data_IF_914794844038
#
_entry.id   IF_914794844038
#
_cell.length_a   1.000
_cell.length_b   1.000
_cell.length_c   1.000
_cell.angle_alpha   90.00
_cell.angle_beta   90.00
_cell.angle_gamma   90.00
#
_symmetry.space_group_name_H-M   'P 1'
#
loop_
_entity.id
_entity.type
_entity.pdbx_description
1 polymer ?
#
# COMPACT_ATOMS: atom_id res chain seq x y z
N UNK A 1 10.98 1.47 -23.50
CA UNK A 1 10.07 1.61 -23.07
C UNK A 1 10.38 2.04 -21.28
N UNK A 2 9.66 2.82 -20.70
CA UNK A 2 10.16 3.53 -19.31
C UNK A 2 9.50 2.19 -18.38
N UNK A 3 10.19 1.99 -17.03
CA UNK A 3 9.37 0.91 -16.39
C UNK A 3 8.05 1.87 -15.78
N UNK A 4 6.81 0.50 -15.82
CA UNK A 4 5.58 1.20 -15.67
C UNK A 4 5.68 1.57 -13.78
N UNK A 5 4.93 2.95 -13.69
CA UNK A 5 5.09 3.55 -12.06
C UNK A 5 3.25 4.21 -11.97
N UNK A 6 2.94 3.54 -10.88
CA UNK A 6 1.41 3.88 -10.66
C UNK A 6 1.72 4.81 -9.00
N UNK A 7 1.50 6.36 -9.66
CA UNK A 7 1.68 6.89 -8.53
C UNK A 7 0.22 7.55 -7.79
N UNK A 8 -0.08 7.28 -6.81
CA UNK A 8 -0.91 7.84 -5.65
C UNK A 8 -1.54 9.08 -5.98
N UNK A 9 -2.32 9.73 -6.11
CA UNK A 9 -3.27 10.72 -6.05
C UNK A 9 -3.91 11.47 -5.16
N UNK A 10 -4.60 10.39 -4.42
CA UNK A 10 -5.75 10.92 -3.58
C UNK A 10 -6.66 9.57 -3.64
N UNK A 11 -7.11 9.47 -2.11
CA UNK A 11 -8.38 8.17 -2.03
C UNK A 11 -10.16 9.05 -1.46
N UNK A 12 -11.18 9.29 -2.14
CA UNK A 12 -11.96 10.54 -1.95
C UNK A 12 -13.59 9.30 -2.39
N UNK A 13 -14.14 10.16 -1.46
CA UNK A 13 -15.68 9.14 -1.74
C UNK A 13 -15.84 7.62 -2.38
N UNK A 14 -15.09 7.18 -1.46
CA UNK A 14 -14.37 4.84 -1.75
C UNK A 14 -14.39 4.80 -2.57
N UNK A 15 -13.23 5.88 -3.56
CA UNK A 15 -12.42 5.78 -4.88
C UNK A 15 -11.02 6.34 -4.65
N UNK A 16 -10.26 4.95 -4.65
CA UNK A 16 -8.87 5.85 -5.01
C UNK A 16 -8.55 6.00 -6.46
N UNK A 17 -7.60 6.91 -6.13
CA UNK A 17 -7.05 7.25 -7.51
C UNK A 17 -5.45 7.57 -7.89
N UNK A 18 -4.84 7.06 -9.26
CA UNK A 18 -4.07 7.09 -9.39
C UNK A 18 -3.19 7.29 -10.73
N UNK A 19 -1.88 8.11 -10.98
CA UNK A 19 -1.47 8.59 -12.16
C UNK A 19 -0.58 7.50 -13.11
N UNK A 20 -0.76 6.79 -13.79
CA UNK A 20 0.26 5.61 -14.05
C UNK A 20 0.78 5.98 -15.72
N UNK A 21 1.93 5.66 -15.56
CA UNK A 21 3.29 6.29 -16.83
C UNK A 21 3.71 4.88 -16.95
N UNK A 22 4.26 4.85 -18.35
CA UNK A 22 5.86 4.05 -18.60
C UNK A 22 4.54 2.80 -19.62
N UNK A 23 3.22 3.53 -19.93
CA UNK A 23 2.28 2.50 -21.01
C UNK A 23 2.33 3.71 -22.15
N UNK A 24 2.49 3.27 -23.42
CA UNK A 24 2.34 3.65 -24.81
C UNK A 24 1.18 3.36 -25.44
N UNK A 25 0.33 2.58 -25.03
CA UNK A 25 -1.07 2.37 -24.97
C UNK A 25 -2.01 1.65 -24.05
N UNK A 26 -3.25 1.74 -23.50
CA UNK A 26 -4.50 1.45 -22.65
C UNK A 26 -3.70 0.38 -21.98
N UNK A 27 -3.31 0.58 -20.34
CA UNK A 27 -2.82 -0.63 -20.04
C UNK A 27 -4.11 -1.43 -19.47
N UNK A 28 -4.30 -2.76 -19.18
CA UNK A 28 -5.16 -3.46 -18.95
C UNK A 28 -4.71 -3.89 -16.93
N UNK A 29 -5.38 -2.68 -16.18
CA UNK A 29 -5.32 -2.79 -15.02
C UNK A 29 -6.68 -3.55 -14.24
N UNK A 30 -5.98 -4.31 -13.37
CA UNK A 30 -7.25 -5.25 -12.32
C UNK A 30 -6.55 -4.08 -10.86
N UNK A 31 -7.47 -4.54 -9.69
CA UNK A 31 -7.35 -4.12 -8.87
C UNK A 31 -7.80 -5.18 -7.92
N UNK A 32 -7.41 -6.22 -6.95
CA UNK A 32 -7.92 -7.30 -5.63
C UNK A 32 -7.48 -6.76 -4.49
N UNK A 33 -8.69 -7.36 -3.79
CA UNK A 33 -8.66 -7.53 -2.61
C UNK A 33 -8.58 -9.08 -1.80
N UNK A 34 -7.83 -9.09 -0.86
CA UNK A 34 -7.34 -10.54 -0.48
C UNK A 34 -7.43 -11.63 -2.16
N UNK A 35 -7.20 -11.16 -2.70
CA UNK A 35 -6.82 -12.10 -4.10
C UNK A 35 -8.16 -11.88 -5.14
N UNK A 36 -9.66 -11.63 -4.55
CA UNK A 36 -10.75 -11.72 -4.94
C UNK A 36 -10.21 -10.53 -5.89
N UNK A 37 -10.93 -10.14 -7.49
CA UNK A 37 -10.75 -8.89 -7.95
C UNK A 37 -12.08 -8.14 -7.67
N UNK A 38 -11.51 -6.61 -7.82
CA UNK A 38 -12.47 -5.79 -8.07
C UNK A 38 -13.34 -5.35 -8.74
N UNK A 39 -14.70 -5.16 -9.05
CA UNK A 39 -15.15 -4.30 -10.14
C UNK A 39 -14.85 -2.95 -10.17
N UNK A 40 -15.59 -2.34 -11.08
CA UNK A 40 -15.29 -0.90 -11.67
C UNK A 40 -14.22 -0.40 -11.22
N UNK A 41 -12.79 -0.83 -11.36
CA UNK A 41 -11.51 -0.38 -11.86
C UNK A 41 -11.75 0.19 -13.36
N UNK A 42 -11.68 1.51 -13.78
CA UNK A 42 -11.28 2.47 -14.71
C UNK A 42 -9.99 2.77 -14.78
N UNK A 43 -9.81 3.05 -16.30
CA UNK A 43 -8.50 3.34 -17.04
C UNK A 43 -9.09 4.75 -17.86
N UNK A 44 -8.34 5.87 -17.96
CA UNK A 44 -8.92 6.93 -18.61
C UNK A 44 -7.41 7.15 -18.92
N UNK A 45 -7.57 7.95 -20.51
CA UNK A 45 -6.35 9.13 -20.61
C UNK A 45 -6.35 10.30 -20.32
N UNK A 46 -4.90 10.97 -19.61
CA UNK A 46 -5.24 12.15 -18.74
C UNK A 46 -4.65 12.60 -20.08
N UNK A 47 -4.81 13.19 -20.99
CA UNK A 47 -4.34 14.13 -21.95
C UNK A 47 -3.36 13.52 -22.98
N UNK A 48 -2.36 14.16 -23.53
CA UNK A 48 -1.24 13.39 -24.68
C UNK A 48 -0.06 12.60 -24.49
N UNK A 49 0.25 12.71 -22.98
CA UNK A 49 1.72 12.34 -22.81
C UNK A 49 1.92 11.36 -22.04
N UNK A 50 1.08 10.15 -22.56
CA UNK A 50 0.84 8.66 -22.11
C UNK A 50 0.56 8.19 -20.66
N UNK A 51 -0.24 9.26 -20.04
CA UNK A 51 -0.09 9.05 -18.65
C UNK A 51 -1.65 9.12 -18.70
N UNK A 52 -1.67 7.73 -17.75
CA UNK A 52 -3.52 7.32 -17.68
C UNK A 52 -3.80 7.32 -16.16
N UNK A 53 -5.22 8.42 -15.95
CA UNK A 53 -6.05 8.20 -14.62
C UNK A 53 -6.30 6.79 -14.29
N UNK A 54 -5.94 6.26 -13.24
CA UNK A 54 -6.24 4.85 -12.76
C UNK A 54 -7.09 5.22 -11.82
N UNK A 55 -8.60 4.25 -11.58
CA UNK A 55 -9.76 5.05 -10.68
C UNK A 55 -9.93 3.44 -9.96
N UNK A 56 -10.02 2.96 -8.84
CA UNK A 56 -9.92 1.58 -8.48
C UNK A 56 -10.93 2.37 -6.96
N UNK A 57 -12.45 1.24 -7.24
CA UNK A 57 -13.81 1.85 -6.06
C UNK A 57 -13.31 0.76 -4.79
N UNK A 58 -13.62 1.36 -3.59
CA UNK A 58 -12.97 0.75 -2.50
C UNK A 58 -14.07 -0.24 -2.47
N UNK A 59 -14.70 -1.28 -2.35
CA UNK A 59 -15.87 -2.13 -2.10
C UNK A 59 -16.43 -2.08 -0.36
N UNK A 60 -17.38 -1.83 -0.54
CA UNK A 60 -17.80 -1.82 1.27
C UNK A 60 -17.47 -3.08 1.90
N UNK A 61 -17.14 -4.26 1.23
CA UNK A 61 -16.08 -5.77 1.81
C UNK A 61 -15.32 -5.31 2.28
N UNK A 62 -14.58 -4.29 2.02
CA UNK A 62 -13.15 -3.67 2.02
C UNK A 62 -12.86 -2.81 3.36
N UNK A 63 -14.03 -2.46 3.51
CA UNK A 63 -14.53 -1.47 5.13
C UNK A 63 -14.56 -2.71 6.13
N UNK A 64 -13.93 -3.24 6.92
CA UNK A 64 -13.97 -4.30 7.88
C UNK A 64 -12.55 -3.84 8.79
N UNK A 65 -13.07 -4.36 9.69
CA UNK A 65 -11.78 -3.90 10.89
C UNK A 65 -10.55 -4.83 10.63
N UNK A 66 -9.27 -4.36 11.31
CA UNK A 66 -7.95 -3.93 10.85
C UNK A 66 -7.68 -3.27 9.67
N UNK A 67 -6.28 -4.07 9.22
CA UNK A 67 -5.42 -3.53 8.03
C UNK A 67 -6.19 -4.56 6.48
N UNK A 68 -6.95 -3.85 5.77
CA UNK A 68 -7.66 -4.38 4.93
C UNK A 68 -6.44 -4.20 3.32
N UNK A 69 -5.53 -4.78 2.67
CA UNK A 69 -5.22 -4.15 1.70
C UNK A 69 -5.31 -4.36 0.21
N UNK A 70 -5.75 -3.54 -0.46
CA UNK A 70 -6.00 -3.71 -2.03
C UNK A 70 -4.90 -3.73 -3.04
N UNK A 71 -4.63 -4.49 -3.93
CA UNK A 71 -3.41 -4.15 -4.90
C UNK A 71 -4.09 -4.25 -6.50
N UNK A 72 -2.99 -3.41 -6.90
CA UNK A 72 -3.48 -2.84 -8.09
C UNK A 72 -2.00 -3.33 -9.37
N UNK A 73 -2.44 -4.17 -10.06
CA UNK A 73 -1.51 -5.13 -10.91
C UNK A 73 -1.62 -4.92 -12.46
N UNK A 74 -1.08 -4.84 -13.02
CA UNK A 74 -1.03 -5.06 -14.47
C UNK A 74 -1.31 -6.26 -15.22
N UNK A 75 -2.69 -6.63 -15.31
CA UNK A 75 -3.27 -8.24 -15.53
C UNK A 75 -2.64 -8.69 -16.90
N UNK A 76 -2.21 -8.35 -17.61
CA UNK A 76 -1.17 -9.27 -19.20
C UNK A 76 -0.38 -9.64 -18.15
N UNK A 77 0.20 -8.54 -17.60
CA UNK A 77 2.05 -9.45 -17.04
C UNK A 77 2.07 -10.14 -15.23
N UNK A 78 0.60 -9.52 -14.78
CA UNK A 78 0.93 -9.97 -13.38
C UNK A 78 1.45 -9.37 -12.40
N UNK A 79 2.33 -7.77 -13.01
CA UNK A 79 3.10 -6.94 -12.24
C UNK A 79 2.35 -6.31 -11.57
N UNK A 80 2.83 -6.51 -10.26
CA UNK A 80 2.18 -5.07 -9.02
C UNK A 80 2.96 -4.03 -9.38
N UNK A 81 1.56 -2.79 -9.66
CA UNK A 81 2.64 -1.56 -9.64
C UNK A 81 1.80 -0.85 -8.63
N UNK A 82 1.05 -1.27 -7.50
CA UNK A 82 0.81 -0.12 -6.54
C UNK A 82 0.34 -0.99 -5.79
N UNK A 83 -0.09 -1.11 -4.46
CA UNK A 83 -0.98 -1.41 -3.56
C UNK A 83 -1.18 -0.01 -2.28
N UNK A 84 -2.50 -0.30 -1.80
CA UNK A 84 -2.95 1.00 -0.57
C UNK A 84 -3.56 0.20 0.22
N UNK A 85 -3.93 0.59 1.46
CA UNK A 85 -4.22 -0.24 2.81
C UNK A 85 -5.07 0.66 3.15
N UNK A 86 -6.45 0.73 3.64
CA UNK A 86 -7.55 0.61 4.32
C UNK A 86 -7.47 0.53 5.89
N UNK A 87 -7.52 1.21 6.64
CA UNK A 87 -7.87 0.67 8.84
C UNK A 87 -8.85 1.19 8.90
N UNK A 88 -9.54 0.24 9.19
CA UNK A 88 -11.08 0.56 10.09
C UNK A 88 -11.36 0.14 11.46
N UNK A 89 -12.13 0.11 11.65
CA UNK A 89 -12.54 -0.32 13.44
C UNK A 89 -11.92 0.44 14.67
N UNK A 90 -12.36 0.36 15.78
CA UNK A 90 -11.79 0.61 16.68
C UNK A 90 -10.84 -0.86 17.63
N UNK A 91 -9.52 0.15 18.28
CA UNK A 91 -8.17 -0.75 18.71
C UNK A 91 -6.89 -1.85 17.50
N UNK A 92 -6.70 -0.58 16.93
CA UNK A 92 -5.27 -0.48 16.33
C UNK A 92 -4.45 0.62 17.38
N UNK A 93 -5.08 1.51 18.21
CA UNK A 93 -4.18 2.33 18.97
C UNK A 93 -3.38 2.31 20.11
N UNK A 94 -4.13 1.65 21.15
CA UNK A 94 -3.37 1.18 22.71
C UNK A 94 -2.61 0.04 22.59
N UNK A 95 -3.30 -1.49 21.51
CA UNK A 95 -2.37 -2.33 21.57
C UNK A 95 -1.19 -2.65 21.40
N UNK A 96 -1.19 -2.01 19.25
CA UNK A 96 0.01 -1.58 18.37
C UNK A 96 0.97 -0.38 19.27
N UNK A 97 0.64 0.29 20.14
CA UNK A 97 1.76 1.38 20.68
C UNK A 97 2.33 0.53 21.65
N UNK A 98 1.69 -0.26 22.95
CA UNK A 98 1.96 -0.67 23.68
C UNK A 98 3.04 -1.99 23.20
N UNK A 99 2.56 -3.00 22.54
CA UNK A 99 3.71 -3.79 21.53
C UNK A 99 4.80 -3.04 21.14
N UNK A 100 4.64 -1.86 20.33
CA UNK A 100 5.89 -1.12 19.72
C UNK A 100 6.98 -0.63 20.89
N UNK A 101 5.83 -0.23 22.20
CA UNK A 101 6.89 0.00 23.48
C UNK A 101 7.85 -1.11 24.15
N UNK A 102 7.16 -1.75 24.09
CA UNK A 102 7.77 -3.41 24.70
C UNK A 102 8.95 -3.52 23.84
N UNK A 103 8.87 -3.76 22.50
CA UNK A 103 9.79 -3.73 21.51
C UNK A 103 11.01 -2.89 21.81
N UNK A 104 10.78 -1.38 21.87
CA UNK A 104 11.52 -0.43 22.47
C UNK A 104 12.87 -0.47 23.52
N UNK A 105 11.79 -1.08 24.40
CA UNK A 105 12.49 -1.23 26.00
C UNK A 105 13.19 -2.72 25.87
N UNK A 106 13.04 -3.61 25.40
CA UNK A 106 13.94 -4.70 25.10
C UNK A 106 15.08 -4.25 24.25
N UNK A 107 14.73 -3.96 23.31
CA UNK A 107 15.94 -3.31 22.56
C UNK A 107 17.20 -2.28 23.48
N UNK A 108 16.38 -1.06 23.97
CA UNK A 108 16.98 -0.59 24.93
C UNK A 108 18.03 -1.29 25.85
N UNK A 109 17.49 -2.36 26.48
CA UNK A 109 18.32 -3.23 27.24
C UNK A 109 19.32 -3.88 26.43
N UNK A 110 18.96 -4.43 25.35
CA UNK A 110 19.99 -5.08 24.53
C UNK A 110 21.16 -4.17 24.16
N UNK A 111 20.70 -2.60 24.06
CA UNK A 111 21.57 -1.43 23.61
C UNK A 111 22.63 -1.49 25.03
N UNK A 112 22.31 -1.25 26.00
CA UNK A 112 23.01 -1.27 27.52
C UNK A 112 23.78 -2.39 27.50
N UNK A 113 23.34 -3.42 27.55
CA UNK A 113 24.27 -4.52 27.88
C UNK A 113 25.25 -4.88 26.49
N UNK A 114 24.97 -4.49 25.62
CA UNK A 114 26.42 -4.47 24.25
C UNK A 114 27.25 -3.43 24.59
N UNK A 115 26.64 -1.95 24.91
CA UNK A 115 27.39 -0.86 25.73
C UNK A 115 28.86 -1.40 26.39
N UNK A 116 27.88 -2.08 27.85
CA UNK A 116 28.74 -2.45 28.64
C UNK A 116 29.74 -3.68 28.81
N UNK A 117 29.35 -4.97 27.65
CA UNK A 117 30.46 -5.93 26.95
C UNK A 117 31.42 -4.87 25.97
N UNK A 118 31.07 -3.49 25.26
CA UNK A 118 32.17 -3.31 24.30
C UNK A 118 33.47 -2.64 25.39
N UNK A 119 32.79 -2.20 26.59
CA UNK A 119 33.53 -1.30 27.73
C UNK A 119 34.21 -1.83 28.24
N UNK A 120 34.05 -3.29 28.59
CA UNK A 120 34.19 -4.63 29.59
C UNK A 120 35.51 -5.08 28.81
N UNK A 121 35.30 -5.23 27.40
CA UNK A 121 36.55 -6.09 26.53
C UNK A 121 37.40 -5.22 25.94
N UNK A 122 37.74 -3.88 26.16
CA UNK A 122 38.77 -3.02 25.52
C UNK A 122 39.65 -3.19 27.16
#
# INVERSE_FOLDING_TARGET
MSEPTLTATRLSEGVWEGVLTGYSEAPDIEATHLGVPLDGVTVTQDGDNARWLVQVPVPASALSDGLQTIVISDRRTGATLNSFTILAGSDLDDDIRSEVALLRAELDMLKKAFRRHCVETM
#
